data_IF_143017705817
#
_entry.id   IF_143017705817
#
_cell.length_a   1.000
_cell.length_b   1.000
_cell.length_c   1.000
_cell.angle_alpha   90.00
_cell.angle_beta   90.00
_cell.angle_gamma   90.00
#
_symmetry.space_group_name_H-M   'P 1'
#
loop_
_entity.id
_entity.type
_entity.pdbx_description
1 polymer ?
#
# COMPACT_ATOMS: atom_id res chain seq x y z
N UNK A 1 0.49 -7.92 -0.30
CA UNK A 1 1.33 -8.83 -0.14
C UNK A 1 2.16 -9.59 -0.79
N UNK A 2 3.45 -9.69 -0.30
CA UNK A 2 4.84 -10.30 -0.94
C UNK A 2 5.17 -11.37 -0.29
N UNK A 3 5.50 -11.82 -1.02
CA UNK A 3 6.95 -13.26 -0.54
C UNK A 3 8.11 -12.71 0.58
N UNK A 4 8.80 -11.74 0.02
CA UNK A 4 9.63 -11.19 1.05
C UNK A 4 9.60 -9.57 1.53
N UNK A 5 9.99 -9.34 2.32
CA UNK A 5 10.33 -7.73 2.27
C UNK A 5 11.13 -7.15 1.33
N UNK A 6 12.05 -7.73 0.74
CA UNK A 6 12.68 -6.89 -0.35
C UNK A 6 11.66 -7.06 -1.82
N UNK A 7 10.78 -8.14 -1.76
CA UNK A 7 10.12 -8.01 -2.99
C UNK A 7 8.59 -7.13 -2.77
N UNK A 8 8.41 -6.64 -1.47
CA UNK A 8 7.39 -5.88 -1.12
C UNK A 8 8.00 -4.29 -1.13
N UNK A 9 8.90 -4.37 -0.60
CA UNK A 9 10.01 -2.99 -1.09
C UNK A 9 10.08 -2.25 -2.50
N UNK A 10 10.14 -3.13 -3.55
CA UNK A 10 10.43 -3.31 -4.79
C UNK A 10 8.95 -2.96 -5.59
N UNK A 11 7.80 -3.76 -4.81
CA UNK A 11 6.58 -3.35 -5.41
C UNK A 11 6.72 -2.13 -4.91
N UNK A 12 6.85 -1.28 -3.87
CA UNK A 12 6.71 0.02 -3.52
C UNK A 12 7.33 0.77 -4.12
N UNK A 13 8.85 0.71 -4.24
CA UNK A 13 9.41 1.82 -4.93
C UNK A 13 9.26 1.96 -6.53
N UNK A 14 8.62 0.63 -7.41
CA UNK A 14 9.04 0.77 -8.63
C UNK A 14 7.23 1.02 -8.58
N UNK A 15 6.34 0.34 -8.64
CA UNK A 15 4.71 -0.01 -8.94
C UNK A 15 3.75 1.19 -8.26
N UNK A 16 4.07 1.70 -6.82
CA UNK A 16 3.26 2.42 -5.98
C UNK A 16 3.68 3.78 -5.84
N UNK A 17 5.05 4.26 -5.46
CA UNK A 17 5.50 5.30 -5.35
C UNK A 17 5.09 6.23 -6.61
N UNK A 18 5.37 6.05 -7.62
CA UNK A 18 5.21 6.68 -8.72
C UNK A 18 4.18 7.10 -9.21
N UNK A 19 2.97 5.97 -8.90
CA UNK A 19 1.85 6.03 -9.83
C UNK A 19 0.97 6.97 -8.64
N UNK A 20 1.00 6.90 -7.37
CA UNK A 20 0.83 7.81 -6.30
C UNK A 20 1.37 9.13 -6.03
N UNK A 21 2.51 9.15 -6.30
CA UNK A 21 3.06 10.50 -6.22
C UNK A 21 2.80 11.75 -7.47
N UNK A 22 2.46 10.50 -8.85
CA UNK A 22 1.51 11.61 -9.77
C UNK A 22 0.29 12.03 -9.47
N UNK A 23 -0.11 11.05 -8.78
CA UNK A 23 -1.60 11.35 -8.35
C UNK A 23 -2.02 12.55 -7.51
N UNK A 24 -1.13 12.54 -6.81
CA UNK A 24 -1.24 13.90 -5.56
C UNK A 24 -0.90 14.79 -5.95
N UNK A 25 0.61 15.37 -7.10
CA UNK A 25 0.95 16.18 -8.07
C UNK A 25 -0.37 16.71 -8.68
N UNK A 26 -0.85 15.78 -9.50
CA UNK A 26 -1.97 16.33 -10.51
C UNK A 26 -2.88 16.72 -9.76
N UNK A 27 -3.13 16.28 -8.71
CA UNK A 27 -4.15 16.90 -7.62
C UNK A 27 -4.05 18.61 -6.93
N UNK A 28 -2.97 18.96 -7.14
CA UNK A 28 -2.19 19.99 -6.60
C UNK A 28 -2.07 19.88 -5.11
N UNK A 29 -2.21 18.46 -4.54
CA UNK A 29 -2.05 18.29 -2.84
C UNK A 29 -0.69 18.65 -2.54
N UNK A 30 0.70 18.53 -3.45
CA UNK A 30 2.30 19.08 -3.46
C UNK A 30 2.05 20.67 -3.34
N UNK A 31 2.50 21.45 -2.94
CA UNK A 31 3.05 22.51 -3.23
C UNK A 31 4.16 23.03 -2.89
N UNK A 32 4.64 24.51 -3.19
CA UNK A 32 6.19 24.58 -3.44
C UNK A 32 5.76 25.94 -2.09
N UNK A 33 7.46 26.45 -1.73
CA UNK A 33 7.37 27.50 -0.84
C UNK A 33 6.50 28.59 -0.63
N UNK A 34 6.08 29.28 -2.01
CA UNK A 34 4.84 30.21 -2.18
C UNK A 34 3.50 29.64 -2.40
N UNK A 35 3.38 27.99 -2.67
CA UNK A 35 2.00 27.98 -2.17
C UNK A 35 1.49 27.46 -3.72
N UNK A 36 2.16 27.51 -4.64
CA UNK A 36 1.52 26.92 -5.90
C UNK A 36 2.02 25.13 -6.43
N UNK A 37 0.68 24.57 -6.50
CA UNK A 37 1.17 23.17 -7.03
C UNK A 37 2.28 22.58 -7.66
N UNK A 38 2.71 22.09 -7.27
CA UNK A 38 4.21 21.37 -7.85
C UNK A 38 3.57 19.84 -9.56
N UNK A 39 4.78 19.90 -10.27
CA UNK A 39 3.59 18.81 -11.06
C UNK A 39 5.04 17.69 -10.96
N UNK A 40 6.05 17.81 -10.54
CA UNK A 40 7.20 16.89 -9.78
C UNK A 40 7.38 17.02 -8.91
N UNK A 41 6.83 15.88 -8.53
CA UNK A 41 7.76 15.98 -6.55
C UNK A 41 9.34 15.83 -6.37
N UNK A 42 9.74 16.94 -6.07
CA UNK A 42 11.44 16.09 -5.68
C UNK A 42 11.84 15.35 -5.07
N UNK A 43 12.68 14.12 -5.34
CA UNK A 43 13.23 13.67 -4.40
C UNK A 43 13.82 13.75 -3.10
N UNK A 44 13.05 12.70 -2.32
CA UNK A 44 13.58 12.75 -0.60
C UNK A 44 12.35 13.76 0.30
N UNK A 45 11.33 14.09 -0.48
CA UNK A 45 10.47 14.98 -0.59
C UNK A 45 9.74 14.11 0.62
N UNK A 46 8.99 14.61 1.82
CA UNK A 46 8.46 14.05 3.07
C UNK A 46 7.02 12.80 2.73
N UNK A 47 6.30 13.51 1.70
CA UNK A 47 5.65 12.81 0.74
C UNK A 47 5.77 11.35 0.51
N UNK A 48 6.75 11.27 -0.18
CA UNK A 48 7.52 9.31 0.16
C UNK A 48 7.28 8.73 1.16
N UNK A 49 7.66 8.91 2.41
CA UNK A 49 7.47 8.37 3.34
C UNK A 49 6.50 8.46 3.73
N UNK A 50 5.34 9.37 4.06
CA UNK A 50 4.35 9.71 4.11
C UNK A 50 3.09 7.98 3.61
N UNK A 51 3.33 8.52 2.36
CA UNK A 51 2.46 7.31 0.97
C UNK A 51 3.28 5.70 1.83
N UNK A 52 4.55 5.61 1.76
CA UNK A 52 4.93 4.23 2.56
C UNK A 52 4.47 3.93 3.48
N UNK A 53 4.18 4.61 4.75
CA UNK A 53 3.86 4.31 5.85
C UNK A 53 2.22 4.26 5.77
N UNK A 54 1.62 4.53 4.31
CA UNK A 54 0.33 4.33 4.78
C UNK A 54 -0.21 3.22 3.69
N UNK A 55 0.71 2.46 3.34
CA UNK A 55 0.60 1.32 2.41
C UNK A 55 0.62 -0.08 3.28
N UNK A 56 -0.61 -1.32 2.95
CA UNK A 56 -0.49 -2.03 4.05
C UNK A 56 0.18 -3.01 2.98
N UNK A 57 1.39 -3.32 2.67
CA UNK A 57 2.08 -3.85 1.99
C UNK A 57 3.47 -4.35 2.66
N UNK A 58 3.66 -5.46 2.27
CA UNK A 58 4.99 -6.74 3.09
C UNK A 58 4.67 -8.24 2.72
N UNK A 59 4.90 -8.99 3.62
CA UNK A 59 5.18 -10.37 3.94
C UNK A 59 3.94 -10.47 4.55
N UNK A 60 3.43 -11.50 4.50
CA UNK A 60 2.07 -12.19 5.19
C UNK A 60 1.89 -11.86 6.38
N UNK A 61 3.26 -11.68 7.11
CA UNK A 61 2.91 -11.38 8.97
C UNK A 61 3.03 -10.18 8.79
N UNK A 62 3.78 -9.00 8.02
CA UNK A 62 3.64 -7.50 8.42
C UNK A 62 2.25 -7.22 7.74
N UNK A 63 1.65 -7.82 6.71
CA UNK A 63 0.31 -7.20 6.07
C UNK A 63 -1.05 -7.89 7.66
N UNK A 64 -0.50 -8.81 7.99
CA UNK A 64 -1.49 -9.12 9.63
C UNK A 64 -1.52 -8.09 10.27
N UNK A 65 -0.18 -7.69 10.79
CA UNK A 65 0.09 -6.95 11.62
C UNK A 65 -0.76 -5.06 11.42
N UNK A 66 -0.07 -4.78 10.39
CA UNK A 66 -1.30 -3.31 9.92
C UNK A 66 -2.56 -3.70 9.58
N UNK A 67 -2.87 -4.82 9.04
CA UNK A 67 -4.47 -4.86 9.54
C UNK A 67 -5.05 -5.10 11.02
N UNK A 68 -4.06 -5.80 11.73
CA UNK A 68 -4.30 -5.46 13.31
C UNK A 68 -4.47 -3.86 13.69
N UNK A 69 -3.81 -3.29 12.97
CA UNK A 69 -3.66 -2.14 13.65
C UNK A 69 -4.86 -0.66 13.01
N UNK A 70 -5.63 -1.52 12.03
CA UNK A 70 -6.60 -0.53 11.54
C UNK A 70 -8.29 -1.61 12.59
N UNK A 71 -7.61 -2.54 13.20
CA UNK A 71 -8.95 -3.48 14.15
C UNK A 71 -9.26 -2.65 15.25
N UNK A 72 -7.88 -2.41 15.49
CA UNK A 72 -7.53 -1.67 16.94
C UNK A 72 -8.36 -0.62 17.56
N UNK A 73 -8.26 -0.02 15.90
CA UNK A 73 -8.98 1.08 15.75
C UNK A 73 -10.32 1.75 15.62
N UNK A 74 -10.85 0.44 15.66
CA UNK A 74 -12.37 0.25 15.52
C UNK A 74 -12.64 -0.43 14.02
N UNK A 75 -12.00 -0.64 12.47
CA UNK A 75 -11.77 -0.82 12.15
C UNK A 75 -13.12 -2.79 11.59
N UNK A 76 -13.73 -2.47 11.06
CA UNK A 76 -14.74 -3.92 11.40
C UNK A 76 -14.64 -4.43 9.34
N UNK A 77 -14.74 -3.69 8.83
CA UNK A 77 -14.33 -3.80 7.16
C UNK A 77 -12.77 -3.29 6.62
N UNK A 78 -12.20 -4.48 6.09
CA UNK A 78 -11.20 -3.94 5.37
C UNK A 78 -11.12 -4.27 3.65
N UNK A 79 -11.02 -3.31 3.31
CA UNK A 79 -10.76 -4.12 1.48
C UNK A 79 -9.43 -3.75 0.81
N UNK A 80 -8.68 -4.39 0.38
CA UNK A 80 -7.50 -4.68 0.07
C UNK A 80 -7.59 -4.09 -1.53
N UNK A 81 -7.07 -3.32 -1.54
CA UNK A 81 -7.08 -2.59 -3.04
C UNK A 81 -5.42 -3.24 -3.90
N UNK A 82 -5.27 -4.16 -4.68
CA UNK A 82 -4.40 -4.79 -5.25
C UNK A 82 -3.92 -4.36 -6.81
N UNK A 83 -4.76 -3.94 -7.29
CA UNK A 83 -5.00 -3.49 -8.65
C UNK A 83 -4.25 -1.74 -8.64
N UNK A 84 -3.16 -1.88 -9.73
CA UNK A 84 -2.78 -0.39 -10.03
C UNK A 84 -2.22 -0.49 -11.02
N UNK A 85 -2.59 0.78 -11.81
CA UNK A 85 -2.13 1.34 -12.90
C UNK A 85 -0.97 0.52 -13.61
N UNK A 86 0.18 0.42 -13.23
CA UNK A 86 1.46 -0.21 -13.58
C UNK A 86 1.38 -1.93 -13.40
N UNK A 87 0.76 -2.51 -12.45
CA UNK A 87 0.75 -3.83 -12.07
C UNK A 87 0.35 -4.88 -13.47
N UNK A 88 1.47 -5.83 -13.54
CA UNK A 88 0.78 -6.90 -14.34
C UNK A 88 -0.15 -7.65 -13.50
N UNK A 89 -1.02 -8.64 -14.31
CA UNK A 89 -1.93 -9.59 -13.42
C UNK A 89 -1.64 -10.51 -13.09
N UNK A 90 -0.72 -11.19 -13.52
CA UNK A 90 0.30 -12.44 -13.30
C UNK A 90 0.77 -11.76 -11.54
N UNK A 91 0.93 -10.77 -11.41
CA UNK A 91 1.74 -10.17 -9.86
C UNK A 91 0.12 -10.40 -9.12
N UNK A 92 -0.57 -9.66 -9.79
CA UNK A 92 -1.86 -9.52 -9.25
C UNK A 92 -2.57 -10.66 -8.88
N UNK A 93 -2.72 -11.44 -9.87
CA UNK A 93 -3.26 -12.60 -9.62
C UNK A 93 -2.52 -13.44 -8.08
N UNK A 94 -1.06 -13.02 -8.08
CA UNK A 94 -0.19 -13.87 -7.06
C UNK A 94 -0.34 -13.37 -5.48
N UNK A 95 -0.34 -12.08 -5.64
CA UNK A 95 -0.78 -11.46 -4.45
C UNK A 95 -2.32 -11.73 -4.02
N UNK A 96 -2.92 -11.82 -4.83
CA UNK A 96 -4.60 -12.13 -4.19
C UNK A 96 -4.65 -14.08 -3.65
N UNK A 97 -3.81 -14.54 -4.15
CA UNK A 97 -3.38 -15.88 -3.91
C UNK A 97 -2.93 -15.74 -2.52
N UNK A 98 -1.78 -15.33 -2.56
CA UNK A 98 -0.92 -15.29 -1.47
C UNK A 98 -1.69 -14.91 0.21
N UNK A 99 -2.26 -13.20 -0.16
CA UNK A 99 -3.03 -13.04 0.31
C UNK A 99 -4.50 -13.47 1.06
N UNK A 100 -4.99 -14.28 0.21
CA UNK A 100 -6.29 -15.18 0.23
C UNK A 100 -5.95 -16.41 1.80
N UNK A 101 -4.49 -16.66 0.96
CA UNK A 101 -3.81 -18.23 1.82
C UNK A 101 -3.64 -18.20 2.93
N UNK A 102 -2.63 -17.02 3.08
CA UNK A 102 -1.75 -16.53 4.28
C UNK A 102 -2.43 -15.29 5.15
N UNK A 103 -3.35 -14.59 5.28
CA UNK A 103 -3.82 -13.02 5.70
C UNK A 103 -5.33 -13.50 5.49
N UNK A 104 -5.96 -14.02 4.81
CA UNK A 104 -7.47 -14.00 5.39
C UNK A 104 -7.92 -14.95 6.41
N UNK A 105 -7.33 -16.05 6.33
CA UNK A 105 -7.74 -17.14 7.40
C UNK A 105 -7.12 -16.59 8.94
N UNK A 106 -6.22 -15.78 9.08
CA UNK A 106 -5.95 -15.54 10.54
C UNK A 106 -7.15 -14.45 10.84
N UNK A 107 -8.11 -13.70 9.92
CA UNK A 107 -8.98 -12.86 10.66
C UNK A 107 -10.23 -13.79 10.43
N UNK A 108 -10.87 -14.22 9.39
CA UNK A 108 -11.87 -15.55 9.54
C UNK A 108 -11.77 -16.06 10.92
N UNK A 109 -10.72 -17.05 10.62
CA UNK A 109 -10.60 -17.64 12.55
C UNK A 109 -10.88 -16.48 13.57
N UNK A 110 -11.10 -15.36 13.82
CA UNK A 110 -11.21 -14.45 14.63
C UNK A 110 -12.32 -13.68 14.79
N UNK A 111 -13.03 -14.23 13.74
CA UNK A 111 -14.61 -13.50 13.33
C UNK A 111 -15.66 -14.82 13.90
N UNK A 112 -15.27 -16.04 13.74
CA UNK A 112 -16.40 -17.45 13.95
C UNK A 112 -16.36 -17.38 15.48
N UNK A 113 -16.25 -16.38 16.48
CA UNK A 113 -16.27 -16.75 17.91
C UNK A 113 -17.87 -16.49 18.05
#
# INVERSE_FOLDING_TARGET
TADTAEQAEQIVNEDLLPVYAEQLAGFGFVKDEQGAPVREIPDGHPIFQMLRDSFCIGTPGQVIEAIERYRALGCDVFIPRMVEANCRSERILGEMRLFAETVMPHFQEGTRS
#
